data_IF_372878976436
#
_entry.id   IF_372878976436
#
_cell.length_a   1.000
_cell.length_b   1.000
_cell.length_c   1.000
_cell.angle_alpha   90.00
_cell.angle_beta   90.00
_cell.angle_gamma   90.00
#
_symmetry.space_group_name_H-M   'P 1'
#
loop_
_entity.id
_entity.type
_entity.pdbx_description
1 polymer ?
#
# COMPACT_ATOMS: atom_id res chain seq x y z
N UNK A 1 -41.94 33.58 -13.75
CA UNK A 1 -40.48 33.54 -14.12
C UNK A 1 -40.35 32.19 -13.00
N UNK A 2 -39.92 31.31 -13.21
CA UNK A 2 -39.45 29.98 -13.22
C UNK A 2 -38.08 29.83 -12.95
N UNK A 3 -36.99 29.57 -11.95
CA UNK A 3 -35.97 29.08 -11.82
C UNK A 3 -35.40 27.81 -11.40
N UNK A 4 -35.23 27.08 -12.96
CA UNK A 4 -34.36 26.20 -12.75
C UNK A 4 -33.28 25.88 -12.03
N UNK A 5 -33.47 25.30 -11.15
CA UNK A 5 -32.38 24.57 -9.91
C UNK A 5 -31.59 23.68 -10.80
N UNK A 6 -30.33 23.86 -11.20
CA UNK A 6 -29.59 23.02 -11.67
C UNK A 6 -28.75 22.30 -10.09
N UNK A 7 -29.79 20.89 -9.90
CA UNK A 7 -28.80 19.93 -9.00
C UNK A 7 -27.82 19.08 -9.65
N UNK A 8 -27.22 19.61 -8.80
CA UNK A 8 -25.40 19.09 -9.14
C UNK A 8 -25.68 17.34 -8.81
N UNK A 9 -25.93 16.71 -10.03
CA UNK A 9 -25.92 15.09 -10.09
C UNK A 9 -24.24 14.83 -9.23
N UNK A 10 -24.40 14.27 -8.56
CA UNK A 10 -23.07 13.60 -7.22
C UNK A 10 -22.74 12.33 -8.39
N UNK A 11 -21.71 12.71 -8.95
CA UNK A 11 -21.39 10.97 -9.78
C UNK A 11 -20.91 10.00 -8.48
N UNK A 12 -21.82 9.05 -8.88
CA UNK A 12 -21.61 8.44 -8.47
C UNK A 12 -19.82 7.21 -8.65
N UNK A 13 -19.72 6.82 -7.58
CA UNK A 13 -18.18 5.79 -8.05
C UNK A 13 -18.85 4.75 -9.20
N UNK A 14 -17.99 4.52 -10.45
CA UNK A 14 -17.89 3.49 -11.06
C UNK A 14 -18.53 2.44 -9.81
N UNK A 15 -18.79 1.45 -10.06
CA UNK A 15 -19.52 0.16 -9.44
C UNK A 15 -18.06 -0.71 -9.76
N UNK A 16 -17.85 -1.83 -9.05
CA UNK A 16 -17.10 -2.82 -9.55
C UNK A 16 -16.90 -2.46 -10.81
N UNK A 17 -15.48 -2.47 -11.55
CA UNK A 17 -15.27 -2.11 -12.86
C UNK A 17 -15.63 -3.37 -13.41
N UNK A 18 -16.53 -3.58 -14.20
CA UNK A 18 -16.46 -4.94 -14.94
C UNK A 18 -15.39 -4.46 -16.15
N UNK A 19 -14.28 -5.04 -15.44
CA UNK A 19 -13.13 -5.13 -16.26
C UNK A 19 -12.94 -6.07 -17.38
N UNK A 20 -13.45 -5.66 -18.54
CA UNK A 20 -13.23 -6.96 -19.36
C UNK A 20 -11.79 -7.23 -19.93
N UNK A 21 -11.14 -6.65 -19.22
CA UNK A 21 -9.42 -7.00 -20.12
C UNK A 21 -9.25 -8.19 -18.95
N UNK A 22 -9.72 -8.64 -17.70
CA UNK A 22 -9.21 -9.80 -17.42
C UNK A 22 -10.66 -10.90 -17.50
N UNK A 23 -10.34 -12.31 -17.64
CA UNK A 23 -11.63 -13.45 -17.73
C UNK A 23 -11.63 -13.42 -15.89
N UNK A 24 -13.23 -13.80 -16.04
CA UNK A 24 -13.84 -13.37 -14.42
C UNK A 24 -13.39 -14.81 -13.48
N UNK A 25 -13.17 -14.75 -12.53
CA UNK A 25 -12.92 -15.62 -11.43
C UNK A 25 -14.28 -15.73 -10.68
N UNK A 26 -14.75 -17.48 -10.55
CA UNK A 26 -15.66 -17.71 -9.88
C UNK A 26 -15.31 -17.77 -8.39
N UNK A 27 -16.56 -16.80 -7.86
CA UNK A 27 -16.47 -16.45 -6.46
C UNK A 27 -15.65 -15.06 -5.75
N UNK A 28 -15.13 -14.52 -7.03
CA UNK A 28 -14.21 -13.15 -6.42
C UNK A 28 -14.89 -12.29 -6.40
N UNK A 29 -14.73 -11.40 -5.58
CA UNK A 29 -15.80 -10.14 -4.94
C UNK A 29 -14.99 -8.92 -4.78
N UNK A 30 -15.35 -7.66 -5.18
CA UNK A 30 -14.62 -6.65 -4.91
C UNK A 30 -14.39 -6.15 -6.65
N UNK A 31 -13.41 -4.97 -6.65
CA UNK A 31 -12.94 -4.76 -8.05
C UNK A 31 -12.08 -5.89 -8.61
N UNK A 32 -12.19 -6.09 -9.77
CA UNK A 32 -12.19 -7.41 -10.50
C UNK A 32 -10.74 -7.12 -11.08
N UNK A 33 -9.88 -5.79 -11.45
CA UNK A 33 -8.42 -5.04 -11.63
C UNK A 33 -7.84 -5.20 -10.16
N UNK A 34 -8.05 -4.42 -9.25
CA UNK A 34 -7.87 -4.86 -8.25
C UNK A 34 -7.48 -5.77 -7.11
N UNK A 35 -8.28 -6.75 -7.25
CA UNK A 35 -8.07 -8.36 -7.12
C UNK A 35 -6.76 -8.52 -8.02
N UNK A 36 -6.70 -8.07 -9.46
CA UNK A 36 -5.98 -9.54 -10.25
C UNK A 36 -4.39 -8.58 -9.38
N UNK A 37 -4.40 -7.45 -9.56
CA UNK A 37 -2.82 -6.15 -8.93
C UNK A 37 -2.57 -7.02 -7.79
N UNK A 38 -3.30 -7.48 -6.72
CA UNK A 38 -3.17 -7.50 -5.25
C UNK A 38 -2.97 -8.99 -5.14
N UNK A 39 -3.74 -9.70 -5.98
CA UNK A 39 -2.92 -11.41 -6.22
C UNK A 39 -1.47 -10.94 -6.76
N UNK A 40 -1.71 -10.58 -8.00
CA UNK A 40 -0.04 -10.83 -8.49
C UNK A 40 1.06 -10.49 -7.29
N UNK A 41 0.64 -8.97 -6.99
CA UNK A 41 1.75 -8.50 -6.15
C UNK A 41 1.73 -9.23 -4.91
N UNK A 42 1.08 -10.11 -4.34
CA UNK A 42 0.46 -10.83 -2.70
C UNK A 42 1.78 -12.25 -3.52
N UNK A 43 1.32 -13.16 -4.44
CA UNK A 43 1.79 -14.19 -5.37
C UNK A 43 3.33 -13.94 -5.53
N UNK A 44 3.85 -12.77 -5.56
CA UNK A 44 4.63 -13.01 -6.50
C UNK A 44 5.73 -12.12 -5.56
N UNK A 45 5.42 -11.85 -4.29
CA UNK A 45 6.04 -10.98 -3.19
C UNK A 45 6.45 -11.39 -2.02
N UNK A 46 5.41 -12.64 -1.88
CA UNK A 46 5.25 -13.21 -0.66
C UNK A 46 4.62 -14.69 -0.58
N UNK A 47 4.11 -14.84 -1.40
CA UNK A 47 3.42 -16.42 -1.46
C UNK A 47 4.44 -17.45 -2.37
N UNK A 48 4.57 -17.20 -3.69
CA UNK A 48 5.69 -17.76 -4.50
C UNK A 48 6.48 -17.13 -5.16
N UNK A 49 7.29 -16.28 -4.67
CA UNK A 49 8.20 -15.08 -4.31
C UNK A 49 9.79 -16.55 -5.24
N UNK A 50 9.91 -15.78 -6.53
CA UNK A 50 11.24 -15.73 -6.98
C UNK A 50 12.12 -16.35 -6.08
N UNK A 51 13.73 -17.09 -6.70
CA UNK A 51 14.47 -16.70 -5.75
C UNK A 51 14.80 -15.25 -6.24
N UNK A 52 15.52 -14.70 -7.29
CA UNK A 52 15.77 -13.38 -7.25
C UNK A 52 15.18 -12.64 -6.62
N UNK A 53 13.72 -12.36 -5.94
CA UNK A 53 12.82 -12.12 -4.96
C UNK A 53 13.39 -12.28 -3.59
N UNK A 54 13.46 -13.43 -3.19
CA UNK A 54 14.14 -14.08 -2.31
C UNK A 54 15.06 -13.32 -1.66
N UNK A 55 16.28 -13.74 -2.21
CA UNK A 55 17.95 -13.01 -2.38
C UNK A 55 17.43 -11.82 -1.99
N UNK A 56 16.83 -10.97 -2.77
CA UNK A 56 16.89 -9.10 -2.07
C UNK A 56 16.19 -9.21 -1.05
N UNK A 57 15.20 -9.92 -0.59
CA UNK A 57 14.48 -9.83 0.71
C UNK A 57 16.09 -10.12 2.00
N UNK A 58 16.75 -11.09 1.97
CA UNK A 58 17.46 -11.89 2.49
C UNK A 58 18.55 -11.10 2.21
N UNK A 59 19.04 -10.07 1.55
CA UNK A 59 19.78 -9.45 1.63
C UNK A 59 19.51 -7.72 2.56
N UNK A 60 18.57 -6.92 2.65
CA UNK A 60 17.54 -6.16 2.88
C UNK A 60 17.56 -6.80 4.34
N UNK A 61 17.47 -7.62 4.89
CA UNK A 61 17.26 -8.16 6.26
C UNK A 61 18.26 -8.34 6.89
N UNK A 62 19.48 -8.71 6.16
CA UNK A 62 20.74 -8.90 6.48
C UNK A 62 21.61 -7.35 7.37
N UNK A 63 21.05 -6.05 5.96
CA UNK A 63 21.77 -5.15 6.64
C UNK A 63 20.90 -4.10 7.63
N UNK A 64 19.87 -5.00 8.40
CA UNK A 64 19.15 -4.27 9.55
C UNK A 64 19.44 -4.94 10.78
N UNK A 65 20.41 -6.02 11.08
CA UNK A 65 21.22 -6.64 12.06
C UNK A 65 20.48 -8.08 11.80
N UNK A 66 20.26 -8.95 11.36
CA UNK A 66 20.26 -10.57 11.28
C UNK A 66 19.18 -11.56 12.46
N UNK A 67 19.35 -12.33 12.47
CA UNK A 67 18.07 -13.44 12.37
C UNK A 67 17.34 -13.37 14.02
N UNK A 68 16.50 -12.48 13.92
CA UNK A 68 15.54 -13.00 15.30
C UNK A 68 14.57 -12.46 15.07
N UNK A 69 13.40 -13.79 15.33
CA UNK A 69 12.17 -14.08 15.57
C UNK A 69 11.22 -13.24 15.08
N UNK A 70 10.70 -13.71 13.25
CA UNK A 70 9.37 -12.86 12.91
C UNK A 70 9.40 -12.10 12.17
N UNK A 71 9.08 -11.90 10.66
CA UNK A 71 8.94 -11.04 10.09
C UNK A 71 10.15 -9.98 10.17
N UNK A 72 11.09 -10.18 9.17
CA UNK A 72 12.39 -10.19 9.09
C UNK A 72 12.84 -8.32 8.79
N UNK A 73 11.74 -7.48 7.45
CA UNK A 73 10.82 -6.62 7.28
C UNK A 73 10.71 -5.60 8.20
N UNK A 74 10.11 -6.26 9.62
CA UNK A 74 9.92 -5.37 10.08
C UNK A 74 10.68 -4.80 10.72
N UNK A 75 12.24 -5.17 11.00
CA UNK A 75 13.53 -4.62 12.13
C UNK A 75 13.54 -3.55 10.99
N UNK A 76 13.21 -3.44 9.62
CA UNK A 76 14.01 -2.11 9.40
C UNK A 76 12.74 -1.06 9.22
N UNK A 77 11.89 -1.45 9.16
CA UNK A 77 10.41 -0.36 9.94
C UNK A 77 11.13 0.39 11.45
N UNK A 78 11.32 -0.69 12.68
CA UNK A 78 11.60 -0.43 13.42
C UNK A 78 13.07 0.33 13.49
N UNK A 79 14.26 0.01 12.81
CA UNK A 79 15.35 1.09 13.02
C UNK A 79 15.25 2.10 11.76
N UNK A 80 13.61 2.18 11.12
CA UNK A 80 13.92 3.52 10.36
C UNK A 80 13.04 4.16 10.96
N UNK A 81 12.32 4.31 12.47
CA UNK A 81 11.75 4.96 13.14
C UNK A 81 12.58 5.39 14.11
N UNK A 82 13.90 4.26 14.51
CA UNK A 82 14.73 5.27 15.58
C UNK A 82 15.30 5.77 15.04
N UNK A 83 15.85 5.87 13.65
CA UNK A 83 16.70 6.78 13.10
C UNK A 83 15.96 8.08 12.60
N UNK A 84 14.74 8.36 12.59
CA UNK A 84 13.43 9.42 12.39
C UNK A 84 13.84 10.02 13.88
N UNK A 85 13.32 9.36 14.88
CA UNK A 85 13.06 10.10 16.46
C UNK A 85 14.49 10.20 16.60
N UNK A 86 15.85 9.99 16.28
CA UNK A 86 16.89 10.19 16.89
C UNK A 86 17.40 11.51 15.99
N UNK A 87 16.73 11.79 14.45
CA UNK A 87 16.98 12.65 13.95
C UNK A 87 17.98 13.15 12.88
N UNK A 88 18.35 11.09 12.96
CA UNK A 88 18.92 10.91 11.49
C UNK A 88 19.02 11.11 10.08
N UNK A 89 17.71 11.25 10.11
CA UNK A 89 16.97 10.64 8.62
C UNK A 89 17.27 12.26 7.80
N UNK A 90 17.79 12.10 6.39
CA UNK A 90 18.02 11.37 5.62
C UNK A 90 19.50 10.62 6.12
N UNK A 91 20.39 11.13 6.15
CA UNK A 91 21.27 10.65 6.04
C UNK A 91 21.77 9.38 6.90
N UNK A 92 21.46 8.63 7.88
CA UNK A 92 21.93 7.57 8.71
C UNK A 92 20.67 6.88 7.86
N UNK A 93 19.70 6.70 7.49
CA UNK A 93 18.91 5.90 6.95
C UNK A 93 19.44 5.77 5.23
N UNK A 94 19.91 6.53 4.57
CA UNK A 94 20.97 6.06 3.47
C UNK A 94 21.50 5.36 4.09
N UNK A 95 22.77 5.59 5.10
CA UNK A 95 24.09 4.60 5.22
C UNK A 95 23.36 3.35 5.40
N UNK A 96 22.60 2.89 5.89
CA UNK A 96 21.76 1.67 6.37
C UNK A 96 21.13 0.88 4.94
N UNK A 97 20.60 1.92 3.97
CA UNK A 97 20.18 0.86 3.17
C UNK A 97 20.95 1.10 1.70
N UNK A 98 22.31 1.97 1.59
CA UNK A 98 23.01 2.19 0.70
C UNK A 98 23.51 0.74 0.30
N UNK A 99 24.27 0.01 0.96
CA UNK A 99 25.12 -0.91 1.25
C UNK A 99 24.17 -2.33 0.07
N UNK A 100 22.77 -2.10 0.46
CA UNK A 100 21.94 -3.10 0.23
C UNK A 100 21.73 -2.13 -1.44
N UNK A 101 21.69 -1.59 -1.83
CA UNK A 101 20.99 -1.06 -2.78
C UNK A 101 20.68 -1.62 -4.26
N UNK A 102 21.07 -2.49 -4.48
CA UNK A 102 21.07 -3.87 -6.10
C UNK A 102 20.02 -4.73 -5.45
N UNK A 103 19.57 -4.97 -4.04
CA UNK A 103 18.36 -5.84 -3.55
C UNK A 103 17.49 -4.90 -3.64
N UNK A 104 17.22 -3.29 -3.42
CA UNK A 104 16.25 -3.00 -3.54
C UNK A 104 16.11 -2.22 -4.84
N UNK A 105 17.04 -2.24 -5.79
CA UNK A 105 17.19 -1.84 -7.38
C UNK A 105 16.05 -3.48 -8.14
N UNK A 106 16.01 -4.53 -7.58
CA UNK A 106 15.81 -5.97 -7.94
C UNK A 106 13.83 -5.57 -7.47
N UNK A 107 13.71 -5.17 -6.42
CA UNK A 107 12.42 -5.15 -5.88
C UNK A 107 11.99 -3.89 -6.22
N UNK A 108 12.26 -2.68 -6.64
CA UNK A 108 11.62 -1.79 -7.46
C UNK A 108 11.58 -1.66 -8.67
N UNK A 109 12.17 -2.57 -9.45
CA UNK A 109 11.72 -2.67 -10.58
C UNK A 109 10.74 -3.74 -10.77
N UNK A 110 10.42 -4.71 -10.18
CA UNK A 110 9.42 -5.53 -10.47
C UNK A 110 8.30 -5.38 -9.56
N UNK A 111 8.35 -4.49 -9.38
CA UNK A 111 6.86 -4.12 -8.05
C UNK A 111 7.01 -2.73 -9.12
N UNK A 112 7.19 -2.01 -10.10
CA UNK A 112 6.78 -0.58 -10.67
C UNK A 112 7.08 -1.49 -12.01
N UNK A 113 7.23 -2.65 -12.55
CA UNK A 113 6.87 -3.54 -13.95
C UNK A 113 5.15 -3.71 -13.32
N UNK A 114 4.90 -4.05 -12.12
CA UNK A 114 3.90 -4.52 -11.78
C UNK A 114 2.41 -3.38 -11.90
N UNK A 115 2.89 -2.32 -11.34
CA UNK A 115 2.10 -0.86 -10.95
C UNK A 115 1.59 -0.95 -12.75
N UNK A 116 2.42 -0.82 -13.90
CA UNK A 116 2.42 -0.58 -15.13
C UNK A 116 1.63 -1.28 -15.84
N UNK A 117 1.84 -2.48 -15.45
CA UNK A 117 1.09 -3.85 -16.27
C UNK A 117 -0.46 -3.61 -16.08
N UNK A 118 -1.04 -3.27 -14.79
CA UNK A 118 -2.29 -2.89 -14.09
C UNK A 118 -2.71 -1.48 -14.31
N UNK A 119 -1.71 -0.33 -13.86
CA UNK A 119 -2.74 0.60 -13.88
C UNK A 119 -1.79 1.93 -14.87
N UNK A 120 -1.01 1.12 -15.95
CA UNK A 120 -0.35 2.20 -16.80
C UNK A 120 -1.42 2.95 -17.40
N UNK A 121 -1.34 4.05 -18.30
CA UNK A 121 -2.15 4.44 -19.51
C UNK A 121 -2.99 4.98 -19.15
N UNK A 122 -4.17 4.13 -19.86
CA UNK A 122 -5.63 5.21 -19.37
C UNK A 122 -6.39 4.76 -17.66
N UNK A 123 -5.42 3.48 -16.97
CA UNK A 123 -6.04 3.30 -16.20
C UNK A 123 -5.32 3.65 -15.20
N UNK A 124 -4.40 4.87 -15.16
CA UNK A 124 -3.48 5.34 -13.95
C UNK A 124 -4.25 5.92 -13.22
N UNK A 125 -5.43 6.68 -13.41
CA UNK A 125 -6.67 7.06 -12.44
C UNK A 125 -7.27 6.24 -11.52
N UNK A 126 -7.17 4.74 -11.68
CA UNK A 126 -7.55 4.22 -10.54
C UNK A 126 -7.14 3.62 -9.50
N UNK A 127 -5.94 3.78 -9.85
CA UNK A 127 -4.61 3.50 -8.87
C UNK A 127 -5.22 3.79 -7.58
N UNK A 128 -5.60 4.70 -6.89
CA UNK A 128 -5.90 5.03 -5.95
C UNK A 128 -6.73 4.44 -5.17
N UNK A 129 -7.78 4.05 -5.88
CA UNK A 129 -9.14 3.05 -5.85
C UNK A 129 -8.65 1.58 -5.37
N UNK A 130 -7.31 1.02 -5.85
CA UNK A 130 -6.93 -0.05 -5.32
C UNK A 130 -6.73 -0.17 -4.33
N UNK A 131 -5.97 0.78 -3.58
CA UNK A 131 -5.34 0.85 -2.48
C UNK A 131 -6.77 1.15 -1.42
N UNK A 132 -7.37 1.89 -1.60
CA UNK A 132 -8.62 2.15 -1.12
C UNK A 132 -9.45 0.59 -0.99
N UNK A 133 -9.73 0.31 -1.69
CA UNK A 133 -10.10 -1.13 -1.74
C UNK A 133 -9.41 -2.07 -0.85
N UNK A 134 -8.34 -2.60 -0.48
CA UNK A 134 -7.36 -3.03 0.02
C UNK A 134 -7.39 -2.44 1.31
N UNK A 135 -7.76 -0.92 1.76
CA UNK A 135 -7.76 -0.92 3.00
C UNK A 135 -9.13 -0.74 3.24
N UNK A 136 -10.03 -0.70 3.17
CA UNK A 136 -11.28 -1.22 3.24
C UNK A 136 -12.20 -2.77 3.19
N UNK A 137 -10.98 -3.44 2.94
CA UNK A 137 -11.19 -5.00 2.98
C UNK A 137 -12.30 -5.63 2.12
N UNK A 138 -12.27 -4.71 1.07
CA UNK A 138 -13.68 -5.29 -0.01
C UNK A 138 -12.96 -6.52 -1.34
N UNK A 139 -11.85 -6.59 -0.88
CA UNK A 139 -11.44 -7.16 -2.29
C UNK A 139 -11.02 -9.18 -1.86
N UNK A 140 -12.19 -9.57 -2.43
CA UNK A 140 -11.81 -11.28 -1.80
C UNK A 140 -11.58 -12.09 -3.20
N UNK A 141 -10.22 -12.37 -3.08
CA UNK A 141 -9.77 -13.45 -4.28
C UNK A 141 -9.76 -14.78 -3.47
N UNK A 142 -10.60 -15.96 -4.37
CA UNK A 142 -11.06 -17.21 -3.83
C UNK A 142 -9.25 -18.12 -4.44
N UNK A 143 -8.50 -17.64 -4.99
CA UNK A 143 -7.36 -17.91 -5.74
C UNK A 143 -6.13 -17.99 -4.52
N UNK A 144 -6.43 -17.27 -3.82
CA UNK A 144 -5.36 -16.85 -2.36
C UNK A 144 -5.49 -18.52 -1.35
N UNK A 145 -4.39 -18.83 -0.83
CA UNK A 145 -4.60 -19.58 0.04
C UNK A 145 -5.05 -19.35 1.69
N UNK A 146 -5.78 -20.69 2.31
CA UNK A 146 -5.91 -20.63 3.46
C UNK A 146 -6.81 -19.69 3.86
N UNK A 147 -6.52 -18.60 4.87
CA UNK A 147 -7.16 -17.32 5.48
C UNK A 147 -6.93 -16.07 4.83
N UNK A 148 -5.62 -16.12 3.75
CA UNK A 148 -5.27 -15.31 2.92
C UNK A 148 -6.47 -14.37 2.18
N UNK A 149 -7.71 -15.03 1.97
CA UNK A 149 -8.47 -14.90 0.94
C UNK A 149 -8.81 -13.53 0.79
N UNK A 150 -8.83 -12.75 1.37
CA UNK A 150 -9.09 -11.46 1.66
C UNK A 150 -7.91 -10.43 1.37
N UNK A 151 -7.57 -9.67 0.13
CA UNK A 151 -6.41 -8.80 -0.02
C UNK A 151 -6.29 -7.42 1.24
N UNK A 152 -5.49 -7.46 2.25
CA UNK A 152 -5.80 -6.83 3.50
C UNK A 152 -4.37 -6.51 4.07
N UNK A 153 -4.08 -5.40 4.32
CA UNK A 153 -2.98 -5.47 5.14
C UNK A 153 -3.09 -6.15 6.83
N UNK A 154 -2.09 -6.96 7.15
CA UNK A 154 -2.41 -7.78 8.51
C UNK A 154 -2.56 -6.93 9.10
N UNK A 155 -3.59 -7.13 10.12
CA UNK A 155 -3.51 -6.90 11.42
C UNK A 155 -2.45 -7.63 12.78
N UNK A 156 -1.39 -6.88 13.48
CA UNK A 156 -0.76 -7.63 14.71
C UNK A 156 -1.59 -8.16 15.38
N UNK A 157 -0.97 -9.13 16.58
CA UNK A 157 -1.47 -9.70 17.38
C UNK A 157 -2.58 -8.37 18.52
N UNK A 158 -3.61 -8.52 18.76
CA UNK A 158 -4.60 -7.74 19.55
C UNK A 158 -5.07 -6.47 19.02
N UNK A 159 -5.22 -7.03 17.61
CA UNK A 159 -6.31 -6.14 16.75
C UNK A 159 -5.64 -4.70 16.56
N UNK A 160 -4.46 -4.41 16.34
CA UNK A 160 -3.47 -3.29 16.32
C UNK A 160 -3.11 -3.43 14.99
N UNK A 161 -3.47 -2.70 13.66
CA UNK A 161 -3.15 -2.51 12.89
C UNK A 161 -2.14 -2.46 12.88
N UNK A 162 -1.55 -3.56 11.57
CA UNK A 162 0.06 -3.76 11.40
C UNK A 162 0.76 -2.60 11.30
N UNK A 163 2.36 -2.29 11.33
CA UNK A 163 3.64 -1.83 10.67
C UNK A 163 3.20 -2.03 9.19
N UNK A 164 2.47 -3.02 8.79
CA UNK A 164 2.93 -3.14 7.43
C UNK A 164 2.78 -1.87 6.39
N UNK A 165 1.98 -0.87 6.63
CA UNK A 165 1.73 0.38 5.92
C UNK A 165 3.26 1.17 6.09
N UNK A 166 3.36 1.34 7.59
CA UNK A 166 4.88 1.79 7.53
C UNK A 166 6.10 1.28 7.48
N UNK A 167 6.29 0.40 6.75
CA UNK A 167 6.98 -0.75 6.49
C UNK A 167 7.47 -0.36 5.34
N UNK A 168 6.19 -0.41 4.04
CA UNK A 168 5.92 -0.33 2.87
C UNK A 168 6.49 1.53 2.71
N UNK A 169 6.08 2.32 3.35
CA UNK A 169 6.74 3.82 3.54
C UNK A 169 7.65 3.77 3.69
N UNK A 170 8.65 2.88 5.07
CA UNK A 170 10.17 3.20 4.99
C UNK A 170 10.74 2.64 3.91
N UNK A 171 10.43 1.29 3.18
CA UNK A 171 10.87 0.62 1.81
C UNK A 171 10.75 1.71 0.47
N UNK A 172 9.35 2.21 1.00
CA UNK A 172 9.66 3.78 -0.46
C UNK A 172 10.71 4.96 -0.04
N UNK A 173 10.63 5.17 1.01
CA UNK A 173 11.72 6.24 1.40
C UNK A 173 13.08 5.63 1.11
N UNK A 174 13.47 4.61 1.19
CA UNK A 174 14.92 3.90 0.44
C UNK A 174 15.06 3.87 -1.15
N UNK A 175 13.97 3.13 -1.65
CA UNK A 175 13.86 3.19 -3.11
C UNK A 175 14.10 4.88 -3.57
N UNK A 176 13.32 5.60 -2.85
CA UNK A 176 13.95 7.32 -3.43
C UNK A 176 14.90 7.83 -2.73
N UNK A 177 15.56 7.29 -1.99
CA UNK A 177 17.04 7.88 -1.51
C UNK A 177 18.05 7.45 -2.32
N UNK A 178 17.94 6.19 -2.47
CA UNK A 178 19.13 5.27 -3.36
C UNK A 178 18.70 5.67 -4.78
N UNK A 179 17.28 6.50 -5.26
CA UNK A 179 17.50 7.21 -6.62
C UNK A 179 17.24 6.06 -7.59
N UNK A 180 15.99 5.18 -7.15
CA UNK A 180 16.07 4.07 -7.60
C UNK A 180 14.50 4.61 -8.67
N UNK A 181 13.95 5.71 -9.46
CA UNK A 181 12.96 6.12 -9.85
C UNK A 181 12.06 7.06 -8.84
N UNK A 182 12.89 7.99 -8.22
CA UNK A 182 12.19 9.23 -7.28
C UNK A 182 11.00 9.33 -7.52
N UNK A 183 10.86 9.69 -8.68
CA UNK A 183 9.54 10.31 -9.06
C UNK A 183 8.52 9.34 -9.33
N UNK A 184 8.84 7.84 -9.26
CA UNK A 184 7.68 7.39 -9.67
C UNK A 184 7.12 7.05 -7.52
N UNK A 185 8.27 6.30 -7.31
CA UNK A 185 7.87 6.13 -5.52
C UNK A 185 7.47 7.56 -5.00
N UNK A 186 7.66 8.76 -4.99
CA UNK A 186 7.10 9.33 -4.23
C UNK A 186 5.35 10.06 -4.77
N UNK A 187 5.44 9.21 -5.67
CA UNK A 187 3.98 9.60 -6.18
C UNK A 187 3.16 8.31 -5.97
N UNK A 188 3.46 7.41 -5.28
CA UNK A 188 2.89 5.86 -5.04
C UNK A 188 2.98 6.14 -3.44
N UNK A 189 3.78 6.83 -2.71
CA UNK A 189 4.20 7.23 -1.21
C UNK A 189 2.67 7.20 -0.64
N UNK A 190 1.68 8.21 -1.08
CA UNK A 190 1.25 8.95 -1.04
C UNK A 190 -0.16 7.86 -0.74
N UNK A 191 -0.32 7.06 -1.88
CA UNK A 191 -1.63 6.02 -1.87
C UNK A 191 -0.87 5.21 -0.74
N UNK A 192 0.14 4.14 0.11
CA UNK A 192 0.56 3.94 1.10
C UNK A 192 -0.54 5.03 2.25
N UNK A 193 -0.13 5.83 2.70
CA UNK A 193 -0.85 7.05 3.80
C UNK A 193 -2.38 6.88 2.88
N UNK A 194 -2.89 6.42 2.25
CA UNK A 194 -4.49 6.15 1.44
C UNK A 194 -5.05 5.19 2.12
N UNK A 195 -4.24 4.12 2.09
CA UNK A 195 -4.98 2.42 2.45
C UNK A 195 -4.51 2.13 3.55
N UNK A 196 -3.11 2.88 4.32
CA UNK A 196 -3.59 3.48 5.93
C UNK A 196 -4.76 3.79 6.42
N UNK A 197 -5.40 4.86 6.36
CA UNK A 197 -5.96 6.06 6.72
C UNK A 197 -7.60 5.44 6.39
N UNK A 198 -7.64 4.57 5.00
CA UNK A 198 -8.72 4.02 5.17
C UNK A 198 -9.05 3.04 6.20
N UNK A 199 -8.25 2.08 5.80
CA UNK A 199 -7.92 0.59 7.14
C UNK A 199 -8.29 1.32 8.47
N UNK A 200 -7.62 2.41 8.89
CA UNK A 200 -7.77 2.89 10.31
C UNK A 200 -9.41 3.96 10.38
N UNK A 201 -10.18 4.11 9.50
CA UNK A 201 -11.54 4.37 9.32
C UNK A 201 -11.92 3.04 9.35
N UNK A 202 -11.92 2.21 8.74
CA UNK A 202 -13.05 1.30 8.56
C UNK A 202 -12.95 0.32 9.28
N UNK A 203 -11.23 0.02 10.13
CA UNK A 203 -11.56 -1.30 10.96
C UNK A 203 -12.21 -3.07 10.56
N UNK A 204 -11.18 -3.08 9.27
CA UNK A 204 -12.08 -4.46 8.51
C UNK A 204 -11.77 -5.79 8.97
N UNK A 205 -12.91 -6.35 9.11
CA UNK A 205 -12.67 -7.40 10.03
C UNK A 205 -11.90 -8.63 8.71
N UNK A 206 -10.78 -9.24 9.08
CA UNK A 206 -9.78 -10.05 8.32
C UNK A 206 -10.21 -11.18 7.82
N UNK A 207 -11.61 -11.61 8.36
CA UNK A 207 -12.56 -13.57 8.18
C UNK A 207 -13.58 -12.80 7.30
N UNK A 208 -14.30 -11.63 6.86
CA UNK A 208 -15.01 -11.37 6.43
C UNK A 208 -14.70 -10.37 5.08
N UNK A 209 -16.08 -10.36 4.51
CA UNK A 209 -15.87 -9.66 3.22
C UNK A 209 -16.44 -7.95 3.72
N UNK A 210 -15.73 -7.46 3.77
CA UNK A 210 -16.08 -5.88 4.13
C UNK A 210 -17.11 -5.09 3.58
N UNK A 211 -17.83 -4.64 4.49
CA UNK A 211 -18.68 -3.15 3.00
C UNK A 211 -17.83 -2.23 2.94
N UNK A 212 -18.00 -1.38 1.47
CA UNK A 212 -17.07 -0.69 1.22
C UNK A 212 -17.35 0.90 1.80
N UNK A 213 -16.61 0.93 1.73
CA UNK A 213 -16.24 2.73 2.68
C UNK A 213 -17.53 3.22 1.21
N UNK A 214 -18.25 4.46 2.46
CA UNK A 214 -18.75 5.16 1.90
C UNK A 214 -18.17 6.52 0.57
N UNK A 215 -18.54 6.53 -0.48
CA UNK A 215 -18.31 7.17 -2.12
C UNK A 215 -17.50 8.44 -1.66
N UNK A 216 -18.33 9.24 -0.46
CA UNK A 216 -18.03 10.98 -0.49
C UNK A 216 -16.64 10.89 0.78
N UNK A 217 -16.56 9.77 1.67
CA UNK A 217 -15.89 9.29 2.53
C UNK A 217 -14.13 9.23 1.77
N UNK A 218 -14.65 7.87 0.79
CA UNK A 218 -13.42 7.43 0.07
C UNK A 218 -12.43 8.71 -0.58
N UNK A 219 -13.31 9.53 -1.33
CA UNK A 219 -12.70 10.51 -2.20
C UNK A 219 -12.23 11.88 -1.23
N UNK A 220 -13.24 12.14 -0.31
CA UNK A 220 -12.52 13.14 0.44
C UNK A 220 -10.87 12.36 1.07
N UNK A 221 -10.63 11.18 1.68
CA UNK A 221 -9.25 10.47 1.42
C UNK A 221 -8.71 11.04 0.34
N UNK A 222 -8.92 10.41 -0.61
CA UNK A 222 -7.87 10.58 -2.09
C UNK A 222 -7.54 11.70 -1.87
N UNK A 223 -8.54 13.02 -2.07
CA UNK A 223 -7.91 14.12 -1.97
C UNK A 223 -7.06 14.57 -1.14
N UNK A 224 -7.06 14.05 0.06
CA UNK A 224 -6.43 14.43 1.18
C UNK A 224 -5.06 14.05 1.27
N UNK A 225 -4.56 12.76 0.90
CA UNK A 225 -3.46 11.98 0.38
C UNK A 225 -2.66 12.37 -0.84
N UNK A 226 -3.62 12.38 -2.08
CA UNK A 226 -2.98 12.65 -3.55
C UNK A 226 -1.77 13.57 -3.35
N UNK A 227 -1.52 14.46 -3.11
CA UNK A 227 -1.00 15.62 -2.94
C UNK A 227 0.44 15.79 -1.62
N UNK A 228 0.38 15.06 -0.94
CA UNK A 228 1.51 14.48 -0.17
C UNK A 228 3.16 14.76 -0.66
N UNK A 229 4.32 15.92 0.13
CA UNK A 229 5.55 15.63 0.05
C UNK A 229 6.09 14.87 0.18
N UNK A 230 7.03 14.16 -0.03
CA UNK A 230 8.11 13.08 1.14
C UNK A 230 7.92 13.74 2.19
N UNK A 231 8.52 14.86 2.70
CA UNK A 231 8.82 15.51 3.93
C UNK A 231 7.18 15.24 4.73
N UNK A 232 6.27 15.71 4.19
CA UNK A 232 4.50 15.26 4.85
C UNK A 232 4.04 13.60 4.81
N UNK A 233 5.07 12.89 3.91
CA UNK A 233 4.40 11.90 4.26
C UNK A 233 5.37 11.16 5.45
N UNK A 234 7.06 11.69 5.62
CA UNK A 234 7.94 11.22 6.53
C UNK A 234 7.02 12.06 7.77
N UNK A 235 6.70 13.34 8.31
CA UNK A 235 5.86 13.54 9.33
C UNK A 235 4.62 12.78 9.49
N UNK A 236 4.00 11.88 8.48
CA UNK A 236 2.27 11.27 8.63
C UNK A 236 2.69 10.24 9.57
N UNK A 237 3.73 9.36 9.02
CA UNK A 237 4.11 7.98 9.29
C UNK A 237 5.37 7.76 10.33
N UNK A 238 5.48 9.16 11.11
CA UNK A 238 6.04 9.09 12.54
C UNK A 238 5.28 9.57 13.85
N UNK A 239 3.60 9.11 13.24
CA UNK A 239 2.46 8.79 13.97
C UNK A 239 1.79 7.38 13.84
N UNK A 240 1.55 6.99 14.66
CA UNK A 240 1.13 5.38 15.14
C UNK A 240 0.40 5.51 16.71
N UNK A 241 -0.63 4.23 16.01
CA UNK A 241 -1.00 3.78 15.08
C UNK A 241 -2.05 4.28 13.92
N UNK A 242 -2.43 5.41 14.46
CA UNK A 242 -3.47 5.57 12.99
C UNK A 242 -2.55 7.11 12.41
N UNK A 243 -3.11 7.44 11.35
CA UNK A 243 -2.72 8.77 10.44
C UNK A 243 -3.05 10.03 11.42
N UNK A 244 -2.29 11.43 11.12
CA UNK A 244 -2.39 12.56 11.93
C UNK A 244 -3.98 12.89 11.47
N UNK A 245 -4.79 13.30 12.76
CA UNK A 245 -6.26 13.95 12.35
C UNK A 245 -7.15 12.70 12.47
N UNK A 246 -6.38 11.58 12.41
CA UNK A 246 -8.02 10.23 12.53
C UNK A 246 -8.21 10.58 13.61
N UNK A 247 -10.01 10.56 13.91
CA UNK A 247 -10.85 10.86 14.63
C UNK A 247 -11.69 9.68 14.70
N UNK A 248 -11.71 8.96 15.90
CA UNK A 248 -12.61 7.45 16.14
C UNK A 248 -13.96 6.90 15.55
#
# INVERSE_FOLDING_TARGET
MTGAGTGWAASALPGPHQDRDFPPVPGMRGDRRANEFWWQYEVRFAFEATQEVRDAYAAIDRSVGGPGDGSRLFALHARYQQIRREGGFPGDYLSLVAPVKDAYAVLSRLQLELFDDHYGGRHQHLLPWAFVRMGDGTLYDPRMPGRNKLHLMPYGANGVMTHAWHLWHAVNRANTLLGLSPGRWNRIDPLIGLGWAVQSVMYPDPDLVNPPMATGTAQRLVRQWRWRTPARMDTAFDSHPHPPGHRP
#
